data_IF_952376403150
#
_entry.id   IF_952376403150
#
_cell.length_a   1.000
_cell.length_b   1.000
_cell.length_c   1.000
_cell.angle_alpha   90.00
_cell.angle_beta   90.00
_cell.angle_gamma   90.00
#
_symmetry.space_group_name_H-M   'P 1'
#
loop_
_entity.id
_entity.type
_entity.pdbx_description
1 polymer ?
#
# COMPACT_ATOMS: atom_id res chain seq x y z
N UNK A 1 -5.83 12.17 11.75
CA UNK A 1 -5.81 10.86 12.23
C UNK A 1 -4.26 10.45 12.64
N UNK A 2 -3.65 9.33 13.23
CA UNK A 2 -1.83 8.94 13.12
C UNK A 2 -1.62 8.81 11.47
N UNK A 3 0.00 9.05 11.25
CA UNK A 3 -0.07 8.61 10.45
C UNK A 3 1.36 7.39 10.02
N UNK A 4 1.42 7.12 9.17
CA UNK A 4 2.05 5.27 9.59
C UNK A 4 2.82 5.34 8.28
N UNK A 5 4.21 4.85 8.22
CA UNK A 5 5.26 4.62 7.20
C UNK A 5 5.22 2.98 7.23
N UNK A 6 4.73 2.56 6.08
CA UNK A 6 4.88 1.20 5.62
C UNK A 6 5.43 0.82 4.16
N UNK A 7 6.62 -0.10 4.00
CA UNK A 7 7.20 -0.63 3.52
C UNK A 7 6.28 -1.77 3.01
N UNK A 8 6.29 -1.81 1.48
CA UNK A 8 5.84 -3.20 0.99
C UNK A 8 6.52 -3.82 -0.22
N UNK A 9 6.54 -4.78 -0.49
CA UNK A 9 7.26 -5.96 -1.79
C UNK A 9 6.01 -6.38 -2.28
N UNK A 10 6.05 -6.39 -3.30
CA UNK A 10 5.16 -6.72 -4.33
C UNK A 10 5.31 -8.58 -4.75
N UNK A 11 4.19 -9.70 -4.09
CA UNK A 11 4.19 -11.09 -4.65
C UNK A 11 4.47 -11.35 -5.98
N UNK A 12 4.85 -12.49 -5.92
CA UNK A 12 5.16 -13.01 -7.41
C UNK A 12 4.37 -12.50 -8.46
N UNK A 13 2.89 -12.69 -8.57
CA UNK A 13 1.92 -12.09 -8.98
C UNK A 13 1.80 -10.71 -9.48
N UNK A 14 1.93 -9.87 -8.33
CA UNK A 14 2.17 -8.73 -8.18
C UNK A 14 3.16 -7.80 -9.01
N UNK A 15 4.28 -8.07 -9.43
CA UNK A 15 5.24 -7.93 -10.52
C UNK A 15 4.21 -7.70 -11.91
N UNK A 16 3.79 -8.50 -12.29
CA UNK A 16 3.09 -8.88 -13.48
C UNK A 16 2.18 -8.23 -14.04
N UNK A 17 1.81 -7.85 -12.75
CA UNK A 17 -0.04 -7.55 -12.55
C UNK A 17 0.17 -5.64 -13.18
N UNK A 18 1.28 -5.51 -12.10
CA UNK A 18 1.57 -3.97 -12.04
C UNK A 18 2.18 -4.10 -13.68
N UNK A 19 3.06 -4.55 -14.21
CA UNK A 19 3.50 -4.12 -15.71
C UNK A 19 2.47 -4.40 -16.51
N UNK A 20 1.01 -5.16 -16.57
CA UNK A 20 0.08 -5.32 -17.83
C UNK A 20 -0.29 -4.09 -16.89
N UNK A 21 -1.06 -3.64 -16.31
CA UNK A 21 -1.79 -2.67 -15.96
C UNK A 21 -1.52 -1.57 -14.54
N UNK A 22 -0.75 -0.78 -15.19
CA UNK A 22 -0.12 0.18 -14.95
C UNK A 22 -1.69 1.21 -13.62
N UNK A 23 -2.18 1.25 -14.32
CA UNK A 23 -3.46 1.74 -13.69
C UNK A 23 -4.16 1.23 -12.37
N UNK A 24 -3.61 -0.15 -12.31
CA UNK A 24 -4.39 -1.02 -11.31
C UNK A 24 -3.45 -0.39 -10.10
N UNK A 25 -2.83 0.13 -9.61
CA UNK A 25 -1.95 1.13 -8.80
C UNK A 25 -2.87 1.61 -7.98
N UNK A 26 -4.18 2.28 -8.83
CA UNK A 26 -5.01 3.35 -7.70
C UNK A 26 -5.86 2.14 -7.37
N UNK A 27 -6.07 1.01 -8.23
CA UNK A 27 -7.61 0.12 -7.62
C UNK A 27 -6.85 -0.44 -6.40
N UNK A 28 -5.94 -0.41 -6.12
CA UNK A 28 -5.32 -0.88 -4.53
C UNK A 28 -5.55 0.11 -3.83
N UNK A 29 -5.60 1.34 -4.10
CA UNK A 29 -5.40 2.81 -3.01
C UNK A 29 -7.16 2.54 -2.71
N UNK A 30 -8.03 1.81 -4.08
CA UNK A 30 -9.61 2.23 -3.40
C UNK A 30 -9.45 0.76 -2.26
N UNK A 31 -8.87 -0.03 -2.56
CA UNK A 31 -9.03 -1.33 -1.71
C UNK A 31 -8.72 -1.14 -0.34
N UNK A 32 -7.58 -0.50 0.08
CA UNK A 32 -7.28 0.32 1.31
C UNK A 32 -8.07 1.21 1.78
N UNK A 33 -8.58 1.94 1.42
CA UNK A 33 -9.32 3.18 1.69
C UNK A 33 -10.81 2.38 2.03
N UNK A 34 -11.31 1.11 1.33
CA UNK A 34 -12.70 0.50 1.80
C UNK A 34 -12.40 -0.10 3.23
N UNK A 35 -10.62 -0.40 4.00
CA UNK A 35 -10.14 -0.72 5.17
C UNK A 35 -10.49 0.36 6.42
N UNK A 36 -10.67 1.41 5.61
CA UNK A 36 -10.42 2.95 6.70
C UNK A 36 -9.30 3.15 6.79
N UNK A 37 -8.72 3.21 5.80
CA UNK A 37 -7.08 3.65 5.87
C UNK A 37 -6.65 4.56 4.31
N UNK A 38 -6.30 5.89 4.55
CA UNK A 38 -5.97 6.83 3.59
C UNK A 38 -4.60 6.52 3.25
N UNK A 39 -4.44 6.32 1.71
CA UNK A 39 -2.86 6.52 1.54
C UNK A 39 -2.63 8.05 0.99
N UNK A 40 -2.28 8.36 1.94
CA UNK A 40 -1.65 10.08 1.51
C UNK A 40 -0.40 10.14 0.13
N UNK A 41 0.22 9.43 0.12
CA UNK A 41 1.62 8.83 -0.82
C UNK A 41 2.07 8.07 -0.44
N UNK A 42 2.35 7.95 -1.93
CA UNK A 42 3.00 6.53 -2.57
C UNK A 42 3.83 6.80 -3.48
N UNK A 43 5.59 6.13 -2.79
CA UNK A 43 6.33 6.18 -3.81
C UNK A 43 7.40 4.50 -4.64
N UNK A 44 7.09 4.37 -5.34
CA UNK A 44 8.27 3.20 -6.06
C UNK A 44 9.55 3.51 -5.50
N UNK A 45 10.17 2.71 -5.48
CA UNK A 45 11.56 2.05 -4.36
C UNK A 45 12.41 1.48 -5.31
N UNK A 46 13.64 1.43 -5.39
CA UNK A 46 14.77 0.70 -5.77
C UNK A 46 15.28 0.55 -4.55
N UNK A 47 15.27 -1.19 -4.38
CA UNK A 47 16.35 -1.64 -3.68
C UNK A 47 15.28 -3.00 -3.53
N UNK A 48 15.45 -3.55 -1.50
CA UNK A 48 14.66 -4.21 -1.33
C UNK A 48 13.26 -4.57 -1.29
N UNK A 49 12.98 -3.09 -1.42
CA UNK A 49 11.37 -3.00 -1.25
C UNK A 49 11.11 -2.43 -2.30
N UNK A 50 9.38 -2.53 -3.06
CA UNK A 50 9.28 -2.22 -3.89
C UNK A 50 8.44 -1.00 -3.83
N UNK A 51 8.07 -0.73 -2.76
CA UNK A 51 7.06 0.58 -2.42
C UNK A 51 7.26 1.13 -0.59
N UNK A 52 7.26 2.77 -0.57
CA UNK A 52 7.02 3.10 0.56
C UNK A 52 5.72 4.07 0.35
N UNK A 53 4.75 3.59 1.45
CA UNK A 53 3.66 3.89 1.69
C UNK A 53 3.37 5.08 2.85
N UNK A 54 2.61 6.07 2.68
CA UNK A 54 2.19 7.46 3.79
C UNK A 54 0.88 7.16 3.88
N UNK A 55 0.05 6.66 5.34
CA UNK A 55 -0.86 5.87 5.38
C UNK A 55 -1.50 6.85 6.96
N UNK A 56 -2.95 6.92 6.27
CA UNK A 56 -3.45 7.63 7.47
C UNK A 56 -4.35 6.73 8.36
N UNK A 57 -4.75 6.63 9.39
CA UNK A 57 -5.75 5.57 9.97
C UNK A 57 -5.56 6.10 10.91
N UNK A 58 -7.10 5.16 11.58
CA UNK A 58 -7.47 5.30 13.02
C UNK A 58 -6.73 5.47 14.08
N UNK A 59 -6.52 3.70 13.80
CA UNK A 59 -5.33 3.12 14.95
C UNK A 59 -4.65 2.45 14.59
N UNK A 60 -3.69 1.99 15.60
CA UNK A 60 -2.39 0.46 14.88
C UNK A 60 -3.48 -0.63 14.55
N UNK A 61 -4.90 -1.19 15.36
CA UNK A 61 -4.74 -2.06 15.17
C UNK A 61 -5.41 -1.85 13.57
N UNK A 62 -5.99 -1.06 12.77
CA UNK A 62 -6.64 -0.82 11.65
C UNK A 62 -5.40 -1.25 10.87
N UNK A 63 -4.11 -0.41 11.18
CA UNK A 63 -2.31 -0.39 10.10
C UNK A 63 -2.19 -1.81 10.06
N UNK A 64 -1.87 -2.46 11.76
CA UNK A 64 -1.54 -4.11 11.74
C UNK A 64 -2.19 -4.82 10.61
N UNK A 65 -3.97 -4.94 10.67
CA UNK A 65 -4.57 -5.85 9.87
C UNK A 65 -4.01 -5.39 8.21
N UNK A 66 -3.95 -4.16 7.64
CA UNK A 66 -3.78 -3.26 6.49
C UNK A 66 -2.38 -4.36 5.81
N UNK A 67 -1.38 -4.44 7.00
CA UNK A 67 0.14 -4.98 6.86
C UNK A 67 0.44 -6.36 6.92
N UNK A 68 -0.82 -7.00 7.52
CA UNK A 68 -0.68 -8.52 7.54
C UNK A 68 -1.71 -9.12 6.42
N UNK A 69 -2.33 -8.66 5.06
CA UNK A 69 -3.17 -9.08 4.35
C UNK A 69 -1.96 -9.23 2.84
#
# INVERSE_FOLDING_TARGET
>A
MPTYVMLSTLGPDGHHRLRENPERLREVNADVESMGVKVLEQFALLGQYDFLNILEAPDEKTMAKVATT
#
